data_IF_497133630290
#
_entry.id   IF_497133630290
#
_cell.length_a   1.000
_cell.length_b   1.000
_cell.length_c   1.000
_cell.angle_alpha   90.00
_cell.angle_beta   90.00
_cell.angle_gamma   90.00
#
_symmetry.space_group_name_H-M   'P 1'
#
loop_
_entity.id
_entity.type
_entity.pdbx_description
1 polymer ?
#
# COMPACT_ATOMS: atom_id res chain seq x y z
N UNK A 1 26.37 7.89 9.57
CA UNK A 1 25.51 6.91 10.42
C UNK A 1 25.52 5.97 10.16
N UNK A 2 25.92 4.95 11.53
CA UNK A 2 26.05 3.69 11.58
C UNK A 2 24.91 2.42 11.75
N UNK A 3 24.48 2.03 10.95
CA UNK A 3 23.44 1.21 11.17
C UNK A 3 23.81 -0.20 11.11
N UNK A 4 23.28 -1.42 12.26
CA UNK A 4 23.58 -2.28 12.50
C UNK A 4 22.53 -2.80 11.32
N UNK A 5 22.67 -4.36 10.62
CA UNK A 5 22.16 -4.71 9.63
C UNK A 5 22.24 -6.51 10.30
N UNK A 6 20.81 -7.16 10.58
CA UNK A 6 20.50 -8.55 10.76
C UNK A 6 20.08 -9.29 9.64
N UNK A 7 21.04 -10.19 9.53
CA UNK A 7 20.73 -10.99 8.13
C UNK A 7 19.40 -11.93 8.85
N UNK A 8 18.20 -12.17 8.51
CA UNK A 8 17.33 -12.97 8.93
C UNK A 8 17.17 -14.23 7.93
N UNK A 9 16.97 -15.45 8.58
CA UNK A 9 16.70 -16.22 8.71
C UNK A 9 15.76 -17.11 9.09
N UNK A 10 15.21 -17.74 8.07
CA UNK A 10 13.64 -18.85 8.04
C UNK A 10 14.06 -19.76 9.73
N UNK A 11 15.18 -19.88 9.91
CA UNK A 11 15.08 -20.98 11.32
C UNK A 11 14.90 -19.86 12.38
N UNK A 12 14.90 -18.39 12.43
CA UNK A 12 14.97 -17.21 13.72
C UNK A 12 13.51 -17.43 13.60
N UNK A 13 12.12 -18.43 12.96
CA UNK A 13 11.12 -17.66 13.40
C UNK A 13 10.61 -19.15 13.59
N UNK A 14 9.61 -19.16 15.01
CA UNK A 14 9.24 -20.24 15.94
C UNK A 14 7.66 -20.27 15.86
N UNK A 15 6.98 -21.29 16.39
CA UNK A 15 5.68 -21.27 17.18
C UNK A 15 5.68 -19.53 18.05
N UNK A 16 6.47 -19.92 19.18
CA UNK A 16 6.69 -18.78 20.12
C UNK A 16 7.09 -17.56 19.25
N UNK A 17 6.91 -16.19 19.72
CA UNK A 17 7.51 -15.07 19.69
C UNK A 17 9.07 -15.04 20.29
N UNK A 18 9.89 -14.43 19.71
CA UNK A 18 10.82 -14.36 20.36
C UNK A 18 11.72 -12.99 19.89
N UNK A 19 11.92 -12.38 20.98
CA UNK A 19 12.39 -11.06 20.87
C UNK A 19 14.32 -11.42 20.03
N UNK A 20 14.56 -10.48 19.01
CA UNK A 20 15.75 -10.42 17.92
C UNK A 20 16.64 -9.14 18.42
N UNK A 21 16.00 -7.86 18.72
CA UNK A 21 16.76 -7.05 18.88
C UNK A 21 16.06 -5.50 19.55
N UNK A 22 16.44 -4.99 20.23
CA UNK A 22 16.43 -3.62 20.76
C UNK A 22 17.22 -2.25 20.60
N UNK A 23 16.24 -1.34 20.24
CA UNK A 23 17.28 0.01 20.24
C UNK A 23 16.15 1.01 20.39
N UNK A 24 16.74 1.96 21.74
CA UNK A 24 16.05 2.78 22.19
C UNK A 24 14.59 2.47 22.44
N UNK A 25 13.97 3.05 22.47
CA UNK A 25 12.01 2.67 22.59
C UNK A 25 11.81 1.54 21.88
N UNK A 26 12.64 1.03 20.73
CA UNK A 26 12.32 -0.01 19.45
C UNK A 26 12.55 -0.94 20.51
N UNK A 27 11.64 -2.19 19.56
CA UNK A 27 11.93 -3.32 20.00
C UNK A 27 11.09 -4.13 18.73
N UNK A 28 12.63 -5.28 18.39
CA UNK A 28 11.83 -6.36 17.06
C UNK A 28 12.05 -7.97 17.30
N UNK A 29 10.90 -8.85 17.27
CA UNK A 29 10.75 -9.94 17.77
C UNK A 29 10.10 -10.70 16.25
N UNK A 30 11.01 -11.92 16.54
CA UNK A 30 10.68 -13.32 15.57
C UNK A 30 9.22 -14.14 15.89
N UNK A 31 8.45 -14.40 15.05
CA UNK A 31 7.09 -15.41 15.36
C UNK A 31 6.93 -16.29 13.98
N UNK A 32 6.36 -17.29 14.09
CA UNK A 32 5.55 -17.64 12.79
C UNK A 32 4.45 -18.14 13.19
N UNK A 33 3.16 -17.77 11.63
CA UNK A 33 2.03 -17.41 11.65
C UNK A 33 1.59 -18.96 12.20
N UNK A 34 -0.07 -19.95 12.37
CA UNK A 34 0.33 -21.16 12.77
C UNK A 34 -0.05 -21.39 10.80
N UNK A 35 -0.36 -20.64 10.02
CA UNK A 35 -0.34 -20.80 8.27
C UNK A 35 1.27 -20.99 8.09
N UNK A 36 1.81 -21.02 9.11
CA UNK A 36 3.62 -21.42 8.44
C UNK A 36 4.39 -20.58 7.84
N UNK A 37 3.36 -18.99 7.93
CA UNK A 37 4.48 -17.89 7.56
C UNK A 37 5.11 -17.22 8.34
N UNK A 38 6.42 -16.66 8.42
CA UNK A 38 7.60 -16.05 8.90
C UNK A 38 7.17 -14.57 8.75
N UNK A 39 6.83 -14.55 10.66
CA UNK A 39 6.52 -12.96 11.14
C UNK A 39 7.69 -12.36 11.82
N UNK A 40 8.04 -11.05 11.64
CA UNK A 40 8.79 -10.18 11.83
C UNK A 40 7.82 -8.73 12.81
N UNK A 41 7.68 -8.75 13.98
CA UNK A 41 7.04 -7.30 14.73
C UNK A 41 8.24 -6.53 14.92
N UNK A 42 7.95 -5.18 14.42
CA UNK A 42 8.36 -3.93 15.11
C UNK A 42 7.80 -3.25 15.89
N UNK A 43 7.88 -2.98 17.08
CA UNK A 43 7.00 -2.24 17.90
C UNK A 43 7.94 -0.78 18.43
N UNK A 44 7.48 0.15 18.71
CA UNK A 44 8.02 1.68 19.73
C UNK A 44 6.82 1.73 20.44
N UNK A 45 6.98 3.09 21.06
CA UNK A 45 6.16 3.76 22.25
C UNK A 45 4.65 3.88 21.78
N UNK A 46 4.42 4.31 20.37
CA UNK A 46 2.96 4.26 19.93
C UNK A 46 1.95 3.36 19.15
N UNK A 47 3.13 1.86 18.79
CA UNK A 47 2.10 0.95 18.32
C UNK A 47 3.08 0.33 17.63
N UNK A 48 2.68 -0.81 16.16
CA UNK A 48 3.53 -1.90 16.06
C UNK A 48 3.02 -2.24 14.94
N UNK A 49 3.79 -3.13 13.76
CA UNK A 49 3.37 -3.34 12.48
C UNK A 49 4.31 -4.68 12.31
N UNK A 50 3.30 -5.59 12.09
CA UNK A 50 3.55 -7.06 11.84
C UNK A 50 4.02 -7.13 10.61
N UNK A 51 5.15 -7.70 10.01
CA UNK A 51 5.92 -7.64 8.52
C UNK A 51 5.99 -9.35 8.26
N UNK A 52 6.22 -9.41 7.32
CA UNK A 52 6.39 -10.50 6.50
C UNK A 52 7.39 -10.41 5.64
N UNK A 53 8.58 -11.02 5.97
CA UNK A 53 10.05 -10.69 5.73
C UNK A 53 10.44 -11.33 4.28
N UNK A 54 9.17 -12.68 4.09
CA UNK A 54 10.07 -13.30 3.26
C UNK A 54 8.71 -13.36 2.03
N UNK A 55 7.56 -13.11 2.58
CA UNK A 55 6.43 -13.04 1.38
C UNK A 55 6.27 -11.99 1.19
N UNK A 56 6.46 -10.84 0.23
CA UNK A 56 6.17 -9.83 -0.53
C UNK A 56 6.43 -8.59 0.00
N UNK A 57 7.30 -8.73 1.20
CA UNK A 57 7.72 -8.06 2.43
C UNK A 57 6.50 -6.98 2.65
N UNK A 58 4.99 -7.80 2.98
CA UNK A 58 4.47 -7.05 2.94
C UNK A 58 4.18 -6.35 4.74
N UNK A 59 3.39 -5.75 4.72
CA UNK A 59 2.89 -5.37 6.36
C UNK A 59 1.66 -5.83 6.44
N UNK A 60 1.25 -7.34 7.09
CA UNK A 60 0.29 -7.93 7.57
C UNK A 60 -1.06 -7.45 8.63
N UNK A 61 -0.28 -6.72 9.94
CA UNK A 61 -1.31 -5.90 10.50
C UNK A 61 -0.26 -4.80 11.22
N UNK A 62 -1.16 -3.60 11.20
CA UNK A 62 -0.38 -2.28 11.70
C UNK A 62 -1.40 -1.75 12.85
N UNK A 63 -0.89 -1.38 14.24
CA UNK A 63 -1.57 -1.05 15.07
C UNK A 63 -1.44 -0.06 15.86
N UNK A 64 -1.71 1.23 16.12
CA UNK A 64 -1.29 2.40 16.42
C UNK A 64 -2.21 3.07 17.52
N UNK A 65 -1.53 3.34 18.09
CA UNK A 65 -2.45 4.40 19.13
C UNK A 65 -3.50 3.57 19.75
N UNK A 66 -3.90 2.44 19.38
CA UNK A 66 -4.63 1.48 20.75
C UNK A 66 -6.15 1.03 19.67
N UNK A 67 -5.52 1.34 18.20
CA UNK A 67 -6.49 0.75 17.07
C UNK A 67 -5.72 0.02 16.15
N UNK A 68 -6.31 -1.05 15.18
CA UNK A 68 -5.79 -1.32 14.25
C UNK A 68 -6.52 -0.46 13.54
N UNK A 69 -4.84 -0.49 12.02
CA UNK A 69 -5.55 -0.07 11.00
C UNK A 69 -5.58 -0.61 9.54
N UNK A 70 -5.79 -1.77 10.03
CA UNK A 70 -5.58 -2.77 8.84
C UNK A 70 -7.22 -3.23 8.12
N UNK A 71 -7.69 -3.27 7.52
CA UNK A 71 -9.20 -3.89 6.68
C UNK A 71 -9.23 -5.11 7.23
N UNK A 72 -10.76 -4.89 7.13
CA UNK A 72 -11.16 -6.19 7.77
C UNK A 72 -11.38 -7.57 6.58
N UNK A 73 -11.51 -8.51 6.69
CA UNK A 73 -10.97 -9.46 5.99
C UNK A 73 -11.67 -10.69 6.46
N UNK A 74 -11.35 -11.74 5.64
CA UNK A 74 -11.69 -13.32 6.26
C UNK A 74 -10.40 -13.96 6.61
N UNK A 75 -9.19 -13.23 6.33
CA UNK A 75 -8.09 -14.03 6.20
C UNK A 75 -7.62 -13.62 7.63
N UNK A 76 -7.38 -14.30 8.88
CA UNK A 76 -7.24 -14.52 10.44
C UNK A 76 -5.66 -13.74 10.37
N UNK A 77 -4.47 -14.57 9.46
CA UNK A 77 -3.36 -14.80 8.88
C UNK A 77 -3.06 -14.69 7.90
N UNK A 78 -1.64 -14.80 7.19
CA UNK A 78 -1.35 -14.83 5.99
C UNK A 78 -1.00 -15.97 5.51
N UNK A 79 -1.70 -16.65 4.06
CA UNK A 79 -1.43 -17.99 3.61
C UNK A 79 0.28 -18.14 2.93
N UNK A 80 0.58 -19.02 2.94
CA UNK A 80 1.88 -19.01 1.87
C UNK A 80 1.56 -19.78 0.69
N UNK A 81 2.67 -19.42 -0.37
CA UNK A 81 2.04 -20.47 -1.48
C UNK A 81 0.21 -20.18 -2.48
N UNK A 82 -0.15 -18.89 -1.76
CA UNK A 82 -0.99 -18.95 -2.39
C UNK A 82 -1.51 -17.62 -3.60
N UNK A 83 -2.60 -17.91 -3.84
CA UNK A 83 -2.92 -16.40 -4.86
C UNK A 83 -3.26 -15.12 -4.30
N UNK A 84 -3.80 -14.31 -5.06
CA UNK A 84 -3.75 -12.77 -4.34
C UNK A 84 -4.64 -12.81 -3.53
N UNK A 85 -6.02 -13.57 -4.17
CA UNK A 85 -7.25 -13.12 -3.62
C UNK A 85 -7.40 -14.00 -2.54
N UNK A 86 -6.63 -14.91 -2.38
CA UNK A 86 -6.51 -16.60 -1.46
C UNK A 86 -5.67 -15.88 0.43
N UNK A 87 -4.92 -14.52 -0.05
CA UNK A 87 -4.38 -14.53 1.54
C UNK A 87 -4.58 -12.74 1.19
N UNK A 88 -5.59 -11.91 0.54
CA UNK A 88 -6.04 -10.93 0.78
C UNK A 88 -6.55 -10.06 1.85
N UNK A 89 -5.61 -9.90 3.04
CA UNK A 89 -5.86 -9.40 4.54
C UNK A 89 -4.76 -8.16 4.92
N UNK A 90 -3.78 -8.39 4.14
CA UNK A 90 -2.29 -7.54 4.74
C UNK A 90 -2.93 -5.92 4.48
N UNK A 91 -2.46 -4.97 5.62
CA UNK A 91 -2.35 -3.72 5.90
C UNK A 91 -1.28 -3.31 4.27
N UNK A 92 -0.84 -3.97 4.07
CA UNK A 92 0.25 -3.14 2.73
C UNK A 92 0.63 -3.68 2.00
N UNK A 93 0.46 -4.29 0.87
CA UNK A 93 1.10 -4.94 -0.49
C UNK A 93 1.72 -4.19 -1.61
N UNK A 94 2.73 -4.41 -1.78
CA UNK A 94 3.24 -4.46 -3.10
C UNK A 94 2.62 -4.84 -4.61
N UNK A 95 2.49 -4.54 -5.63
CA UNK A 95 1.54 -5.14 -6.56
C UNK A 95 2.81 -4.50 -7.50
N UNK A 96 2.84 -5.31 -8.52
CA UNK A 96 3.70 -4.88 -9.58
C UNK A 96 4.38 -6.11 -9.89
N UNK A 97 6.09 -6.45 -10.59
CA UNK A 97 6.11 -5.13 -11.39
C UNK A 97 6.09 -5.18 -12.59
N UNK A 98 6.15 -6.51 -13.18
CA UNK A 98 5.98 -6.64 -14.68
C UNK A 98 4.66 -6.09 -15.37
N UNK A 99 3.63 -6.43 -14.47
CA UNK A 99 2.01 -5.99 -14.51
C UNK A 99 1.36 -5.86 -13.30
N UNK A 100 0.42 -4.85 -13.18
CA UNK A 100 -0.33 -5.03 -11.79
C UNK A 100 -1.82 -4.48 -12.25
N UNK A 101 -3.28 -4.34 -11.61
CA UNK A 101 -4.46 -4.25 -11.85
C UNK A 101 -4.56 -6.01 -12.11
N UNK A 102 -6.15 -5.45 -13.14
CA UNK A 102 -7.00 -6.58 -13.66
C UNK A 102 -6.65 -6.86 -14.93
N UNK A 103 -6.09 -8.29 -14.65
CA UNK A 103 -5.76 -8.68 -15.94
C UNK A 103 -7.21 -9.39 -16.85
N UNK A 104 -6.99 -8.16 -17.95
CA UNK A 104 -8.04 -8.13 -19.34
C UNK A 104 -7.88 -9.63 -20.09
N UNK A 105 -8.98 -10.07 -20.88
CA UNK A 105 -8.74 -10.92 -21.85
C UNK A 105 -7.34 -11.76 -22.41
N UNK A 106 -6.69 -10.53 -22.80
CA UNK A 106 -5.10 -10.46 -23.67
C UNK A 106 -3.99 -10.68 -22.45
N UNK A 107 -4.30 -10.50 -21.16
CA UNK A 107 -3.24 -10.34 -19.87
C UNK A 107 -2.93 -11.51 -19.58
N UNK A 108 -1.52 -12.03 -19.45
CA UNK A 108 -1.34 -13.56 -18.53
C UNK A 108 -0.50 -13.37 -16.83
N UNK A 109 -0.65 -12.03 -17.15
CA UNK A 109 0.15 -11.88 -15.80
C UNK A 109 -1.04 -12.12 -14.16
N UNK A 110 -0.52 -12.57 -13.38
CA UNK A 110 -1.79 -12.63 -11.86
C UNK A 110 -2.54 -11.25 -11.69
N UNK A 111 -3.89 -11.50 -11.13
CA UNK A 111 -3.61 -10.44 -10.32
C UNK A 111 -3.12 -9.69 -9.48
N UNK A 112 -2.63 -8.35 -9.54
CA UNK A 112 -2.37 -7.10 -9.05
C UNK A 112 -0.27 -7.38 -9.12
N UNK A 113 0.24 -8.85 -9.97
CA UNK A 113 1.38 -8.65 -10.30
C UNK A 113 2.14 -9.98 -9.65
N UNK A 114 3.28 -10.28 -9.94
CA UNK A 114 3.98 -11.28 -9.02
C UNK A 114 4.47 -10.92 -7.95
N UNK A 115 4.88 -9.40 -7.65
CA UNK A 115 5.70 -8.82 -6.36
C UNK A 115 4.90 -9.22 -4.71
N UNK A 116 2.99 -8.97 -4.74
CA UNK A 116 2.19 -9.75 -3.73
C UNK A 116 2.89 -10.90 -2.72
N UNK A 117 2.71 -11.75 -3.25
CA UNK A 117 3.63 -12.92 -2.97
C UNK A 117 4.63 -13.24 -3.30
N UNK A 118 5.66 -12.85 -3.81
CA UNK A 118 7.08 -13.16 -4.04
C UNK A 118 7.68 -13.65 -2.69
N UNK A 119 8.41 -14.98 -2.87
CA UNK A 119 9.67 -15.42 -1.72
C UNK A 119 10.84 -14.62 -1.91
N UNK A 120 11.10 -13.86 -0.88
CA UNK A 120 12.10 -13.06 -1.04
C UNK A 120 12.92 -13.86 -0.32
N UNK A 121 14.33 -13.36 -1.42
CA UNK A 121 15.94 -14.36 -1.67
C UNK A 121 16.69 -13.99 0.03
N UNK A 122 16.56 -12.67 0.37
CA UNK A 122 17.15 -12.14 1.54
C UNK A 122 16.16 -11.63 2.66
N UNK A 123 16.40 -11.25 3.76
CA UNK A 123 15.35 -10.25 4.33
C UNK A 123 16.39 -9.87 5.62
N UNK A 124 16.54 -8.86 5.95
CA UNK A 124 17.50 -8.41 7.13
C UNK A 124 16.73 -7.40 7.70
N UNK A 125 17.30 -6.94 9.07
CA UNK A 125 16.76 -5.84 9.81
C UNK A 125 17.67 -4.88 10.07
N UNK A 126 17.28 -3.70 9.45
CA UNK A 126 18.49 -2.57 9.67
C UNK A 126 18.04 -2.01 11.25
N UNK A 127 19.14 -2.13 12.16
CA UNK A 127 18.75 -0.84 13.12
C UNK A 127 19.84 0.69 13.28
N UNK A 128 19.54 1.48 13.13
CA UNK A 128 20.02 2.84 13.30
C UNK A 128 19.68 3.74 13.69
N UNK A 129 19.88 4.56 13.88
CA UNK A 129 19.29 6.22 13.99
C UNK A 129 19.96 7.23 13.14
N UNK A 130 18.98 7.99 13.02
CA UNK A 130 19.07 9.46 11.86
C UNK A 130 18.77 10.57 12.89
N UNK A 131 19.59 11.99 12.46
CA UNK A 131 19.23 12.65 13.16
C UNK A 131 19.00 12.47 14.64
N UNK A 132 19.29 11.64 15.50
CA UNK A 132 18.82 11.37 16.86
C UNK A 132 17.27 11.20 17.12
N UNK A 133 16.84 10.36 16.40
CA UNK A 133 15.67 9.31 16.39
C UNK A 133 15.95 7.89 16.25
N UNK A 134 15.79 7.17 16.86
CA UNK A 134 15.86 5.58 16.65
C UNK A 134 15.31 4.85 15.42
N UNK A 135 15.36 4.07 14.89
CA UNK A 135 14.47 3.51 13.40
C UNK A 135 15.33 1.78 13.25
N UNK A 136 14.22 1.21 13.27
CA UNK A 136 14.03 -0.02 12.68
C UNK A 136 13.19 0.11 11.39
N UNK A 137 13.84 -0.67 10.28
CA UNK A 137 13.25 -1.45 9.14
C UNK A 137 13.75 -3.17 8.88
N UNK A 138 12.77 -3.22 8.10
CA UNK A 138 12.98 -4.33 7.35
C UNK A 138 13.31 -4.55 5.37
N UNK A 139 14.25 -4.82 5.24
CA UNK A 139 14.65 -4.78 4.05
C UNK A 139 14.64 -6.10 3.34
N UNK A 140 15.33 -6.22 2.34
CA UNK A 140 15.63 -7.78 1.89
C UNK A 140 15.53 -7.35 0.06
N UNK A 141 16.03 -8.41 -0.44
CA UNK A 141 15.91 -8.84 -2.56
C UNK A 141 15.15 -9.80 -2.85
N UNK A 142 14.72 -9.62 -4.19
CA UNK A 142 14.07 -10.73 -4.33
C UNK A 142 14.72 -10.22 -5.81
N UNK A 143 14.76 -11.45 -6.47
CA UNK A 143 15.80 -11.11 -7.57
C UNK A 143 14.46 -12.22 -8.78
N UNK A 144 14.00 -11.38 -9.73
CA UNK A 144 12.54 -12.16 -10.52
C UNK A 144 13.71 -12.50 -12.27
N UNK A 145 13.76 -13.42 -12.61
CA UNK A 145 14.19 -14.02 -13.41
C UNK A 145 13.70 -14.96 -14.40
N UNK A 146 12.90 -14.72 -15.89
CA UNK A 146 12.79 -15.50 -16.74
C UNK A 146 13.43 -15.16 -17.83
N UNK A 147 13.74 -16.56 -18.86
CA UNK A 147 14.36 -16.22 -20.15
C UNK A 147 13.54 -15.36 -20.91
N UNK A 148 14.34 -14.81 -21.90
CA UNK A 148 13.58 -13.88 -22.99
C UNK A 148 13.08 -13.07 -22.50
N UNK A 149 12.37 -12.72 -21.15
CA UNK A 149 11.12 -12.26 -21.18
C UNK A 149 11.97 -10.80 -19.82
N UNK A 150 12.16 -11.00 -18.79
CA UNK A 150 12.38 -10.18 -17.61
C UNK A 150 13.78 -10.46 -16.85
N UNK A 151 14.83 -9.85 -16.07
CA UNK A 151 15.60 -10.36 -15.16
C UNK A 151 15.67 -8.62 -14.71
N UNK A 152 15.26 -8.48 -13.27
CA UNK A 152 15.28 -7.29 -12.17
C UNK A 152 15.43 -7.88 -10.69
N UNK A 153 15.90 -6.79 -10.01
CA UNK A 153 15.90 -7.19 -8.60
C UNK A 153 14.73 -5.97 -8.09
N UNK A 154 14.13 -6.80 -6.99
CA UNK A 154 13.02 -5.64 -6.26
C UNK A 154 13.67 -5.35 -4.98
N UNK A 155 13.67 -4.02 -4.18
CA UNK A 155 14.49 -3.82 -2.55
C UNK A 155 13.81 -3.44 -2.02
N UNK A 156 12.34 -3.23 -1.83
CA UNK A 156 11.52 -2.28 -0.69
C UNK A 156 12.40 -2.15 0.70
N UNK A 157 12.00 -1.33 1.09
CA UNK A 157 12.63 -1.26 2.39
C UNK A 157 11.28 0.01 3.43
N UNK A 158 11.13 -0.70 4.99
CA UNK A 158 9.69 -0.35 5.41
C UNK A 158 10.42 -0.26 6.62
N UNK A 159 10.12 1.13 7.26
CA UNK A 159 10.56 1.87 8.20
C UNK A 159 9.90 2.18 9.03
N UNK A 160 9.86 1.71 10.48
CA UNK A 160 9.49 2.66 11.48
C UNK A 160 10.15 3.06 12.54
N UNK A 161 9.94 4.29 12.76
CA UNK A 161 10.55 5.45 14.22
C UNK A 161 10.40 5.07 15.54
N UNK A 162 11.10 5.60 16.22
CA UNK A 162 10.95 6.07 17.55
C UNK A 162 10.09 7.21 17.51
N UNK A 163 8.68 6.81 18.45
CA UNK A 163 7.53 7.76 18.76
C UNK A 163 6.57 8.13 18.03
N UNK A 164 6.71 7.39 16.61
CA UNK A 164 6.16 7.71 15.38
C UNK A 164 5.34 6.77 15.10
N UNK A 165 3.62 7.13 14.26
CA UNK A 165 2.80 6.35 14.09
C UNK A 165 2.34 6.80 13.08
N UNK A 166 3.88 7.06 11.91
CA UNK A 166 4.02 6.75 10.35
C UNK A 166 5.21 5.54 9.65
N UNK A 167 5.17 5.28 8.84
CA UNK A 167 5.76 4.09 8.38
C UNK A 167 6.32 4.84 6.76
N UNK A 168 7.28 4.83 6.83
CA UNK A 168 8.06 5.03 5.68
C UNK A 168 8.42 3.40 5.01
N UNK A 169 7.96 3.79 3.43
CA UNK A 169 8.34 2.94 2.57
C UNK A 169 8.71 3.09 1.42
N UNK A 170 10.36 2.69 0.71
CA UNK A 170 10.54 2.63 0.18
C UNK A 170 10.69 1.65 -1.06
N UNK A 171 10.72 2.11 -2.58
CA UNK A 171 10.75 0.38 -3.25
C UNK A 171 11.54 1.14 -4.41
N UNK A 172 13.22 -0.29 -4.30
CA UNK A 172 14.76 0.14 -5.45
C UNK A 172 13.42 -1.40 -6.37
N UNK A 173 13.84 -0.99 -8.17
CA UNK A 173 13.34 -2.09 -8.61
C UNK A 173 14.54 -1.36 -9.91
N UNK A 174 15.23 -2.58 -10.18
CA UNK A 174 16.95 -2.63 -11.04
C UNK A 174 16.66 -3.30 -12.01
N UNK A 175 16.84 -2.87 -13.45
CA UNK A 175 16.83 -3.77 -14.28
C UNK A 175 18.31 -3.83 -15.01
N UNK A 176 18.11 -5.45 -14.66
CA UNK A 176 19.48 -6.39 -15.01
C UNK A 176 19.44 -6.93 -16.61
N UNK A 177 18.80 -6.33 -17.31
CA UNK A 177 19.06 -6.94 -18.76
C UNK A 177 19.57 -5.44 -19.17
N UNK A 178 20.49 -6.75 -20.59
CA UNK A 178 20.53 -5.30 -21.27
C UNK A 178 19.58 -4.68 -22.51
N UNK A 179 18.46 -5.13 -22.23
CA UNK A 179 17.24 -4.18 -23.20
C UNK A 179 16.42 -3.63 -21.92
N UNK A 180 15.74 -2.68 -22.07
CA UNK A 180 14.33 -1.78 -21.80
C UNK A 180 13.66 -3.01 -20.60
N UNK A 181 13.12 -2.33 -19.56
CA UNK A 181 12.58 -3.22 -19.29
C UNK A 181 10.98 -2.26 -18.65
N UNK A 182 9.53 -3.07 -18.73
CA UNK A 182 8.41 -2.14 -18.79
C UNK A 182 7.78 -2.62 -17.51
N UNK A 183 7.24 -1.62 -16.26
CA UNK A 183 7.54 -1.37 -15.60
C UNK A 183 5.63 -0.75 -14.92
N UNK A 184 4.96 -2.12 -14.09
CA UNK A 184 3.74 -1.25 -13.45
C UNK A 184 3.85 -1.79 -11.90
N UNK A 185 3.58 -0.73 -11.32
CA UNK A 185 3.86 -0.37 -9.99
C UNK A 185 2.61 -0.09 -8.99
N UNK A 186 1.68 -0.48 -7.91
CA UNK A 186 0.94 0.16 -7.51
C UNK A 186 0.86 -0.37 -5.70
N UNK A 187 0.70 0.70 -4.98
CA UNK A 187 1.25 0.45 -2.91
C UNK A 187 -0.22 0.13 -2.80
N UNK A 188 -0.36 -1.12 -2.48
CA UNK A 188 -1.65 -1.11 -2.12
C UNK A 188 -1.91 -0.69 -0.46
N UNK A 189 -2.46 0.00 -0.25
CA UNK A 189 -2.57 0.36 1.48
C UNK A 189 -4.08 0.16 1.63
N UNK A 190 -4.41 -0.78 2.49
CA UNK A 190 -5.66 -1.14 2.91
C UNK A 190 -6.16 -0.74 4.83
N UNK A 191 -6.36 0.07 4.70
CA UNK A 191 -7.08 0.52 5.98
C UNK A 191 -8.58 0.19 6.02
N UNK A 192 -8.92 -0.11 7.32
CA UNK A 192 -9.97 0.23 8.05
C UNK A 192 -10.77 1.49 8.01
N UNK A 193 -12.13 0.98 7.21
CA UNK A 193 -12.66 2.40 7.17
C UNK A 193 -13.20 3.01 8.70
N UNK A 194 -13.65 4.19 8.68
CA UNK A 194 -14.27 4.44 10.03
C UNK A 194 -15.30 5.32 9.76
N UNK A 195 -16.63 5.11 10.55
CA UNK A 195 -17.75 5.54 10.40
C UNK A 195 -17.95 6.59 10.79
N UNK A 196 -18.41 7.59 9.86
CA UNK A 196 -18.59 9.35 10.14
C UNK A 196 -17.63 9.65 9.55
N UNK A 197 -16.05 9.21 9.29
CA UNK A 197 -15.25 9.90 8.56
C UNK A 197 -14.88 10.36 7.14
N UNK A 198 -14.16 11.17 6.99
CA UNK A 198 -14.19 12.18 6.30
C UNK A 198 -12.59 11.89 5.00
N UNK A 199 -12.80 11.74 3.84
CA UNK A 199 -11.46 11.49 3.18
C UNK A 199 -11.21 12.68 2.87
N UNK A 200 -10.03 13.68 2.96
CA UNK A 200 -9.56 15.07 2.56
C UNK A 200 -8.17 14.87 2.05
N UNK A 201 -8.36 15.14 1.19
CA UNK A 201 -7.01 15.45 -0.40
C UNK A 201 -7.55 16.80 -0.95
N UNK A 202 -6.32 17.33 -2.00
CA UNK A 202 -6.36 18.27 -2.62
C UNK A 202 -6.85 18.07 -3.87
N UNK A 203 -7.18 16.89 -4.41
CA UNK A 203 -7.84 16.18 -5.93
C UNK A 203 -9.42 17.36 -6.19
N UNK A 204 -9.37 17.90 -7.22
CA UNK A 204 -10.57 18.71 -7.35
C UNK A 204 -11.59 17.81 -8.01
N UNK A 205 -12.71 18.06 -7.19
CA UNK A 205 -14.58 16.91 -7.26
C UNK A 205 -14.79 17.21 -8.60
N UNK A 206 -14.35 16.82 -9.61
CA UNK A 206 -14.66 16.62 -10.87
C UNK A 206 -14.62 15.55 -12.05
N UNK A 207 -14.94 15.59 -12.84
CA UNK A 207 -14.45 14.20 -13.68
C UNK A 207 -13.10 13.79 -14.49
N UNK A 208 -13.07 15.21 -14.37
CA UNK A 208 -11.40 14.96 -15.33
C UNK A 208 -10.09 14.56 -14.27
N UNK A 209 -10.51 14.90 -13.17
CA UNK A 209 -9.38 14.86 -11.92
C UNK A 209 -9.92 13.65 -10.89
N UNK A 210 -11.25 12.96 -11.16
CA UNK A 210 -12.08 11.81 -10.49
C UNK A 210 -12.23 11.29 -12.01
N UNK A 211 -11.54 9.71 -12.20
CA UNK A 211 -11.95 8.91 -12.98
C UNK A 211 -12.68 7.44 -12.68
N UNK A 212 -14.31 8.08 -12.32
CA UNK A 212 -14.93 6.57 -11.57
C UNK A 212 -14.95 5.14 -12.57
N UNK A 213 -14.50 4.10 -12.05
CA UNK A 213 -14.26 2.86 -13.09
C UNK A 213 -15.95 1.99 -12.72
N UNK A 214 -16.40 2.58 -14.09
CA UNK A 214 -18.05 1.79 -13.95
C UNK A 214 -18.14 0.51 -14.92
N UNK A 215 -16.83 0.42 -15.13
CA UNK A 215 -16.67 -1.33 -15.56
C UNK A 215 -16.56 -2.40 -14.00
N UNK A 216 -17.58 -3.26 -14.00
CA UNK A 216 -16.50 -4.71 -12.92
C UNK A 216 -16.54 -5.81 -13.78
N UNK A 217 -15.36 -6.71 -12.94
CA UNK A 217 -14.87 -8.02 -13.62
C UNK A 217 -16.62 -8.87 -14.21
N UNK A 218 -16.28 -9.18 -15.17
CA UNK A 218 -17.30 -10.13 -15.22
C UNK A 218 -17.92 -11.28 -14.93
N UNK A 219 -17.11 -11.64 -13.84
CA UNK A 219 -17.61 -12.83 -13.09
C UNK A 219 -18.50 -12.00 -11.91
N UNK A 220 -18.78 -11.07 -11.97
CA UNK A 220 -19.79 -10.39 -11.02
C UNK A 220 -20.76 -10.18 -11.70
N UNK A 221 -22.32 -10.42 -10.82
CA UNK A 221 -23.65 -9.60 -11.45
C UNK A 221 -23.67 -8.63 -9.94
N UNK A 222 -23.59 -7.47 -11.07
CA UNK A 222 -23.44 -5.76 -10.80
C UNK A 222 -25.04 -6.13 -10.05
N UNK A 223 -24.95 -5.82 -8.89
CA UNK A 223 -26.16 -5.31 -7.68
C UNK A 223 -26.71 -4.08 -8.31
N UNK A 224 -28.26 -4.38 -8.07
CA UNK A 224 -28.75 -2.49 -8.12
C UNK A 224 -28.13 -1.65 -7.27
N UNK A 225 -28.12 -1.86 -5.90
CA UNK A 225 -27.61 -0.50 -4.97
C UNK A 225 -25.88 -0.23 -5.35
N UNK A 226 -25.49 -1.37 -6.10
CA UNK A 226 -24.00 -0.66 -6.71
C UNK A 226 -24.71 0.09 -7.62
N UNK A 227 -25.48 0.23 -9.02
CA UNK A 227 -25.56 0.67 -9.88
C UNK A 227 -25.83 2.47 -9.48
N UNK A 228 -26.95 2.29 -8.37
CA UNK A 228 -27.13 3.37 -7.46
C UNK A 228 -26.29 4.72 -7.15
N UNK A 229 -25.26 3.83 -6.25
CA UNK A 229 -23.88 4.42 -5.93
C UNK A 229 -23.28 4.91 -7.29
N UNK A 230 -22.89 4.13 -8.03
CA UNK A 230 -22.01 4.82 -9.28
C UNK A 230 -22.46 5.73 -9.77
N UNK A 231 -23.92 5.84 -10.07
CA UNK A 231 -24.99 7.13 -10.91
C UNK A 231 -24.62 8.53 -9.83
N UNK A 232 -24.97 7.93 -8.57
CA UNK A 232 -25.10 8.89 -7.49
C UNK A 232 -22.90 9.35 -7.48
N UNK A 233 -22.27 8.85 -7.69
CA UNK A 233 -20.78 9.56 -7.64
C UNK A 233 -20.64 9.97 -8.81
N UNK A 234 -21.04 9.78 -10.23
CA UNK A 234 -20.79 9.93 -11.19
C UNK A 234 -21.41 11.52 -11.13
N UNK A 235 -22.91 11.46 -10.91
CA UNK A 235 -23.67 12.89 -10.57
C UNK A 235 -22.97 13.61 -9.69
N UNK A 236 -22.23 13.58 -8.59
CA UNK A 236 -21.85 14.19 -7.92
C UNK A 236 -20.02 13.55 -7.52
N UNK A 237 -18.91 14.03 -7.99
CA UNK A 237 -17.84 13.46 -7.43
C UNK A 237 -17.58 13.03 -6.30
N UNK A 238 -17.51 14.32 -5.38
CA UNK A 238 -17.45 14.77 -3.77
C UNK A 238 -18.48 13.20 -2.55
N UNK A 239 -19.17 12.97 -3.53
CA UNK A 239 -19.74 11.71 -2.45
C UNK A 239 -19.03 10.88 -1.64
N UNK A 240 -17.96 10.43 -3.02
CA UNK A 240 -17.14 9.36 -2.28
C UNK A 240 -16.27 9.42 -1.09
N UNK A 241 -16.17 10.63 -0.49
CA UNK A 241 -15.25 11.42 0.41
C UNK A 241 -16.09 10.69 1.92
N UNK A 242 -17.39 10.69 1.82
CA UNK A 242 -18.09 10.66 3.13
C UNK A 242 -18.02 8.97 3.36
N UNK A 243 -17.59 8.53 5.00
CA UNK A 243 -17.49 7.30 5.19
C UNK A 243 -18.84 7.23 5.91
N UNK A 244 -20.40 6.82 5.20
CA UNK A 244 -21.55 7.02 5.23
C UNK A 244 -21.74 5.96 6.75
N UNK A 245 -22.15 5.45 7.38
CA UNK A 245 -22.13 4.27 8.55
C UNK A 245 -23.32 3.42 7.71
N UNK A 246 -22.74 2.51 7.74
CA UNK A 246 -24.16 1.33 7.14
C UNK A 246 -24.27 1.18 5.73
N UNK A 247 -23.42 2.42 5.16
CA UNK A 247 -23.51 1.96 3.32
C UNK A 247 -22.84 1.27 2.82
N UNK A 248 -23.49 -0.18 2.38
CA UNK A 248 -22.78 -1.20 1.33
C UNK A 248 -22.10 -0.88 0.23
N UNK A 249 -21.02 -1.49 0.37
CA UNK A 249 -20.80 -1.00 -1.21
C UNK A 249 -19.79 -2.68 -1.67
N UNK A 250 -20.66 -2.78 -2.87
CA UNK A 250 -20.63 -4.70 -3.06
C UNK A 250 -20.80 -3.95 -5.04
N UNK A 251 -19.60 -4.71 -5.16
CA UNK A 251 -18.49 -5.68 -4.91
C UNK A 251 -17.05 -4.31 -4.45
N UNK A 252 -17.39 -3.36 -4.71
CA UNK A 252 -16.17 -2.11 -4.61
C UNK A 252 -16.49 -1.20 -5.19
N UNK A 253 -16.01 -0.01 -4.58
CA UNK A 253 -16.05 1.69 -5.41
C UNK A 253 -14.41 1.73 -6.08
N UNK A 254 -14.22 1.83 -7.33
CA UNK A 254 -12.91 2.47 -7.65
C UNK A 254 -12.67 3.65 -8.69
N UNK A 255 -11.64 4.23 -8.29
CA UNK A 255 -11.32 5.70 -9.20
C UNK A 255 -9.97 5.70 -9.59
N UNK A 256 -9.69 6.28 -10.12
CA UNK A 256 -8.53 6.77 -10.78
C UNK A 256 -8.34 8.36 -10.36
N UNK A 257 -7.34 8.81 -9.55
CA UNK A 257 -7.33 10.29 -8.98
C UNK A 257 -6.45 11.01 -9.88
N UNK A 258 -6.15 11.89 -10.02
CA UNK A 258 -4.88 13.19 -10.31
C UNK A 258 -4.42 14.00 -9.47
N UNK A 259 -3.49 13.70 -8.85
CA UNK A 259 -3.12 14.48 -7.70
C UNK A 259 -1.92 15.87 -8.15
N UNK A 260 -2.68 17.08 -7.30
CA UNK A 260 -1.47 18.15 -7.63
C UNK A 260 -0.46 17.22 -6.54
N UNK A 261 0.75 18.43 -6.34
CA UNK A 261 1.59 18.28 -5.40
C UNK A 261 2.14 19.51 -4.75
N UNK A 262 2.64 19.92 -3.63
CA UNK A 262 3.28 20.84 -2.88
C UNK A 262 4.27 21.14 -3.77
N UNK A 263 5.29 22.24 -3.24
CA UNK A 263 6.44 22.51 -3.99
C UNK A 263 7.86 21.39 -3.32
N UNK A 264 7.41 20.54 -2.05
CA UNK A 264 8.51 19.44 -2.24
C UNK A 264 8.10 18.29 -2.70
N UNK A 265 7.20 18.13 -3.80
CA UNK A 265 7.02 17.17 -4.68
C UNK A 265 5.60 15.76 -3.88
N UNK A 266 5.54 16.40 -2.93
CA UNK A 266 4.58 15.70 -2.30
C UNK A 266 2.82 15.88 -2.39
N UNK A 267 1.89 14.72 -2.36
CA UNK A 267 0.80 14.87 -2.36
C UNK A 267 0.45 14.44 -1.27
N UNK A 268 -0.44 14.67 -0.24
CA UNK A 268 -1.60 13.79 1.02
C UNK A 268 -2.79 13.97 1.35
N UNK A 269 -3.00 12.48 1.81
CA UNK A 269 -4.28 12.43 1.57
C UNK A 269 -4.71 11.79 3.05
N UNK A 270 -5.91 12.04 3.48
CA UNK A 270 -6.49 11.18 5.24
C UNK A 270 -7.60 10.85 4.54
N UNK A 271 -8.02 10.01 5.54
CA UNK A 271 -9.32 9.47 6.13
C UNK A 271 -9.44 10.48 7.95
N UNK A 272 -9.99 11.29 7.77
CA UNK A 272 -10.25 12.56 9.25
C UNK A 272 -11.37 11.68 9.73
N UNK A 273 -11.32 11.34 11.35
CA UNK A 273 -12.03 10.48 12.08
C UNK A 273 -12.81 11.43 13.03
N UNK A 274 -13.94 11.02 13.55
CA UNK A 274 -14.84 11.82 13.81
C UNK A 274 -14.48 12.48 15.07
N UNK A 275 -13.79 11.75 15.99
CA UNK A 275 -12.54 12.22 17.05
C UNK A 275 -11.36 13.20 17.12
N UNK A 276 -11.11 13.15 15.62
CA UNK A 276 -10.47 14.46 14.98
C UNK A 276 -9.03 13.85 14.80
N UNK A 277 -8.67 12.51 15.08
CA UNK A 277 -7.56 11.88 14.56
C UNK A 277 -7.81 11.69 13.31
N UNK A 278 -6.44 10.97 12.78
CA UNK A 278 -6.96 10.50 11.29
C UNK A 278 -5.67 9.46 10.73
N UNK A 279 -6.04 8.90 10.05
CA UNK A 279 -5.25 7.99 8.96
C UNK A 279 -5.22 8.68 7.98
N UNK A 280 -3.92 8.33 7.39
CA UNK A 280 -3.03 9.11 6.60
C UNK A 280 -2.33 8.35 5.03
N UNK A 281 -2.06 9.13 4.27
CA UNK A 281 -0.99 8.84 3.03
C UNK A 281 -0.40 9.95 2.59
N UNK A 282 0.93 10.14 2.17
CA UNK A 282 1.70 10.83 1.63
C UNK A 282 2.69 10.29 0.23
N UNK A 283 2.57 10.50 -0.82
CA UNK A 283 3.45 9.93 -1.85
C UNK A 283 3.47 11.05 -2.93
N UNK A 284 4.82 10.57 -3.34
CA UNK A 284 5.11 11.62 -4.58
C UNK A 284 4.33 11.81 -6.01
N UNK A 285 3.95 12.45 -6.67
CA UNK A 285 3.08 11.89 -7.73
C UNK A 285 3.82 12.22 -9.08
N UNK A 286 5.30 12.78 -8.99
CA UNK A 286 6.52 12.34 -9.58
C UNK A 286 6.70 11.20 -9.93
N UNK A 287 7.27 10.09 -8.95
CA UNK A 287 7.48 8.70 -8.72
C UNK A 287 6.17 8.00 -9.36
N UNK A 288 4.68 8.16 -8.69
CA UNK A 288 3.60 7.50 -8.59
C UNK A 288 2.21 8.51 -8.88
N UNK A 289 2.51 8.67 -10.07
CA UNK A 289 1.54 9.63 -11.20
C UNK A 289 0.01 9.44 -10.82
N UNK A 290 -0.49 7.97 -10.65
CA UNK A 290 -1.75 7.45 -10.49
C UNK A 290 -2.11 7.85 -8.83
N UNK A 291 -3.29 8.08 -7.94
CA UNK A 291 -3.77 7.84 -7.24
C UNK A 291 -5.40 6.74 -7.46
N UNK A 292 -4.87 5.47 -6.85
CA UNK A 292 -5.98 4.40 -7.08
C UNK A 292 -6.81 4.64 -5.96
N UNK A 293 -8.19 5.08 -5.46
CA UNK A 293 -9.00 4.80 -4.62
C UNK A 293 -9.68 3.64 -4.78
N UNK A 294 -9.97 2.93 -3.63
CA UNK A 294 -10.77 1.45 -3.50
C UNK A 294 -11.64 1.43 -2.24
N UNK A 295 -12.71 1.11 -2.44
CA UNK A 295 -12.99 0.80 -1.00
C UNK A 295 -14.04 -0.65 -1.66
N UNK A 296 -14.35 -1.30 -0.63
CA UNK A 296 -15.45 -1.90 -0.31
C UNK A 296 -15.87 -2.30 1.26
N UNK A 297 -17.13 -2.59 1.30
CA UNK A 297 -17.84 -2.80 2.60
C UNK A 297 -18.77 -3.43 2.51
N UNK A 298 -19.00 -4.75 2.52
CA UNK A 298 -19.95 -6.22 2.58
C UNK A 298 -19.85 -7.20 2.91
N UNK A 299 -20.56 -7.76 3.94
CA UNK A 299 -20.66 -8.63 4.25
C UNK A 299 -18.74 -9.08 4.87
N UNK A 300 -17.99 -10.06 4.92
CA UNK A 300 -16.53 -10.30 5.66
C UNK A 300 -15.73 -9.37 5.41
N UNK A 301 -16.19 -8.32 4.47
CA UNK A 301 -14.99 -7.29 3.85
C UNK A 301 -15.45 -5.70 4.52
N UNK A 302 -14.17 -4.99 4.96
CA UNK A 302 -14.81 -3.86 4.97
C UNK A 302 -13.03 -3.15 5.06
N UNK A 303 -12.83 -2.64 3.76
CA UNK A 303 -11.68 -1.99 3.59
C UNK A 303 -11.80 -0.63 2.93
N UNK A 304 -10.58 0.35 3.07
CA UNK A 304 -10.07 1.76 2.27
C UNK A 304 -8.87 1.50 1.55
N UNK A 305 -8.75 1.85 0.69
CA UNK A 305 -7.68 2.59 0.41
C UNK A 305 -7.80 4.25 -0.37
N UNK A 306 -7.52 4.90 0.98
CA UNK A 306 -7.74 6.25 0.83
C UNK A 306 -7.03 7.21 -0.27
N UNK A 307 -5.57 6.39 -0.60
CA UNK A 307 -5.00 6.60 -2.11
C UNK A 307 -4.10 5.66 -2.50
N UNK A 308 -4.20 4.68 -2.97
CA UNK A 308 -3.39 3.42 -3.68
C UNK A 308 -2.53 4.19 -4.59
N UNK A 309 -0.98 4.86 -3.78
CA UNK A 309 -0.05 4.99 -5.11
C UNK A 309 0.48 4.48 -6.13
N UNK A 310 0.18 4.55 -7.06
CA UNK A 310 0.52 4.10 -8.77
C UNK A 310 1.33 4.39 -9.85
N UNK A 311 1.68 3.62 -10.57
CA UNK A 311 2.72 4.54 -11.81
C UNK A 311 1.49 4.21 -12.68
N UNK A 312 0.34 3.68 -12.72
CA UNK A 312 -0.89 3.13 -13.89
C UNK A 312 -2.50 3.41 -13.04
N UNK A 313 -3.19 3.06 -13.80
CA UNK A 313 -4.93 2.94 -13.24
C UNK A 313 -4.67 1.26 -13.04
N UNK A 314 -6.07 1.16 -12.52
CA UNK A 314 -6.11 -0.63 -11.73
C UNK A 314 -6.28 -1.48 -12.79
N UNK A 315 -6.41 -1.51 -14.31
CA UNK A 315 -6.36 -2.13 -15.18
C UNK A 315 -5.46 -2.67 -15.38
N UNK A 316 -5.42 -4.07 -16.33
CA UNK A 316 -4.53 -4.74 -16.59
C UNK A 316 -3.53 -4.53 -18.00
N UNK A 317 -2.55 -4.84 -17.72
CA UNK A 317 -0.98 -4.60 -18.75
C UNK A 317 -1.66 -3.68 -19.96
N UNK A 318 -2.16 -4.57 -20.71
CA UNK A 318 -2.88 -4.61 -22.15
C UNK A 318 -3.65 -3.47 -22.40
N UNK A 319 -4.71 -2.74 -21.48
CA UNK A 319 -4.82 -1.95 -21.29
C UNK A 319 -4.17 -0.39 -21.15
N UNK A 320 -3.49 -0.36 -19.94
CA UNK A 320 -2.92 0.53 -19.34
C UNK A 320 -1.75 0.74 -20.53
N UNK A 321 -0.84 -0.27 -21.31
CA UNK A 321 -0.35 -0.12 -22.13
C UNK A 321 -0.54 0.72 -23.52
N UNK A 322 -1.96 0.57 -23.79
CA UNK A 322 -2.61 1.59 -25.10
C UNK A 322 -3.13 2.75 -24.38
N UNK A 323 -2.82 3.14 -22.73
CA UNK A 323 -3.00 4.57 -22.49
C UNK A 323 -1.64 4.82 -22.22
N UNK A 324 -0.72 4.23 -22.57
CA UNK A 324 0.77 4.66 -22.14
C UNK A 324 1.13 5.03 -21.29
N UNK A 325 0.47 4.14 -19.87
CA UNK A 325 0.99 4.30 -18.72
C UNK A 325 2.08 3.03 -17.96
N UNK A 326 1.90 2.33 -18.87
CA UNK A 326 3.45 1.51 -18.62
C UNK A 326 4.86 2.49 -19.02
N UNK A 327 5.39 2.01 -17.51
CA UNK A 327 6.59 2.94 -17.63
C UNK A 327 7.43 2.07 -17.89
N UNK A 328 8.56 2.63 -18.73
CA UNK A 328 10.10 1.79 -19.13
C UNK A 328 11.21 1.67 -18.26
N UNK A 329 11.91 0.97 -17.59
CA UNK A 329 13.37 1.41 -16.90
C UNK A 329 14.21 0.48 -17.91
N UNK A 330 15.30 1.55 -18.27
CA UNK A 330 16.45 1.30 -19.31
C UNK A 330 17.41 0.42 -19.16
N UNK A 331 17.75 -0.28 -19.94
CA UNK A 331 19.22 -1.39 -19.54
C UNK A 331 20.01 -0.92 -18.19
N UNK A 332 19.98 -1.76 -16.96
CA UNK A 332 20.83 -0.85 -16.01
C UNK A 332 20.14 -0.39 -15.35
N UNK A 333 19.09 0.64 -15.41
CA UNK A 333 18.53 1.44 -15.39
C UNK A 333 18.03 0.84 -13.87
N UNK A 334 17.62 2.01 -13.09
CA UNK A 334 16.30 1.79 -12.15
C UNK A 334 15.28 2.71 -11.64
N UNK A 335 13.95 2.51 -10.98
CA UNK A 335 12.94 2.84 -11.10
C UNK A 335 13.25 2.62 -9.38
N UNK A 336 12.09 3.58 -8.92
CA UNK A 336 12.70 4.54 -7.30
C UNK A 336 11.13 4.95 -7.19
N UNK A 337 10.20 4.73 -6.23
CA UNK A 337 9.44 5.31 -5.30
C UNK A 337 9.48 5.07 -3.63
N UNK A 338 8.60 6.37 -3.15
CA UNK A 338 9.11 6.40 -1.70
C UNK A 338 7.43 7.33 -1.32
N UNK A 339 7.18 6.58 0.16
CA UNK A 339 6.10 6.97 0.37
C UNK A 339 5.91 6.89 1.81
N UNK A 340 4.74 7.52 2.62
CA UNK A 340 4.50 7.64 3.81
C UNK A 340 3.35 7.26 4.35
N UNK A 341 2.74 6.44 5.17
CA UNK A 341 1.56 6.33 5.71
C UNK A 341 1.50 5.58 7.15
N UNK A 342 -0.16 6.21 7.54
CA UNK A 342 -0.13 5.46 8.70
C UNK A 342 -1.34 6.57 10.02
N UNK A 343 -1.31 6.63 11.03
CA UNK A 343 -2.37 7.37 11.87
C UNK A 343 -1.13 8.62 12.55
N UNK A 344 -2.68 9.48 12.68
CA UNK A 344 -2.23 10.87 13.16
C UNK A 344 -3.27 11.26 14.25
N UNK A 345 -2.98 11.93 15.34
CA UNK A 345 -3.32 12.41 16.22
C UNK A 345 -4.10 13.53 15.95
N UNK A 346 -4.97 13.96 17.02
CA UNK A 346 -5.73 15.56 16.28
C UNK A 346 -4.91 16.69 16.40
N UNK A 347 -3.81 16.99 16.57
CA UNK A 347 -2.80 18.02 16.30
C UNK A 347 -2.18 17.80 15.11
N UNK A 348 -1.84 16.69 14.60
CA UNK A 348 -1.12 16.04 13.71
C UNK A 348 -1.94 15.98 12.66
N UNK A 349 -2.96 15.90 12.32
CA UNK A 349 -4.69 15.77 11.47
C UNK A 349 -4.52 17.16 11.12
N UNK A 350 -5.07 17.98 12.28
CA UNK A 350 -5.42 19.38 11.66
C UNK A 350 -4.05 19.79 11.33
N UNK A 351 -3.22 19.38 11.36
CA UNK A 351 -1.68 20.23 10.64
C UNK A 351 -1.49 19.81 8.85
N UNK A 352 -1.84 18.79 9.23
CA UNK A 352 -1.79 17.83 7.66
C UNK A 352 -3.10 18.49 7.11
N UNK A 353 -4.42 18.85 7.71
CA UNK A 353 -5.42 19.21 6.94
C UNK A 353 -5.68 20.59 6.59
N UNK A 354 -4.54 21.78 7.33
CA UNK A 354 -4.54 22.88 6.65
C UNK A 354 -3.49 22.91 5.66
N UNK A 355 -2.65 21.83 5.69
CA UNK A 355 -1.38 21.76 4.24
C UNK A 355 -2.81 21.52 2.66
N UNK A 356 -3.32 20.42 3.42
CA UNK A 356 -4.49 19.85 1.83
C UNK A 356 -5.43 21.29 1.72
N UNK A 357 -5.95 21.81 2.53
CA UNK A 357 -6.90 22.79 1.97
C UNK A 357 -6.08 23.92 1.57
N UNK A 358 -4.84 24.16 1.84
CA UNK A 358 -3.62 25.43 1.29
C UNK A 358 -3.64 24.85 -0.18
N UNK A 359 -3.36 23.65 -0.29
CA UNK A 359 -2.72 23.56 -1.71
C UNK A 359 -4.16 23.63 -2.74
N UNK A 360 -5.26 23.00 -1.83
CA UNK A 360 -6.68 23.12 -2.88
C UNK A 360 -7.10 24.42 -3.64
N UNK A 361 -6.49 25.65 -2.82
CA UNK A 361 -7.37 27.03 -3.06
C UNK A 361 -6.63 27.59 -3.88
N UNK A 362 -4.58 27.13 -4.15
CA UNK A 362 -3.80 27.84 -4.89
C UNK A 362 -4.08 27.13 -6.56
#
# INVERSE_FOLDING_TARGET
MSATVIALRPEFFGEAERPLATHGELSAATFRYASGVEGLRIRNAVGQIDLLPFQGQQIWDAVFRGRSLTMGSMFPEPRPDAGYLETYGAFFIHCGVTAMGNPGAGDTHPLHGELPNARFDTAELVVGEENGVPYMALTGTWRHAVAFAHNYVATPTITLRGGSSRIGVDLVVSNLKSKPMELMYLAHINFRPVDGATVIDAVPDDLDHIRVRTMIPSNFVQPEQHKVLLAEVLADPSRHRAIVPGREIDPELVMTLAYPSDAEGWAETMQLHPDGSADFVRHRPAELPKGVRWMTRWGDQDAIGIVLPATADPDGYTAEKAKGNVREIPPGGVFRCSMEFGALDADEASAMRGRIEAMRKG
#
